data_IF_832043584725
#
_entry.id   IF_832043584725
#
_cell.length_a   1.000
_cell.length_b   1.000
_cell.length_c   1.000
_cell.angle_alpha   90.00
_cell.angle_beta   90.00
_cell.angle_gamma   90.00
#
_symmetry.space_group_name_H-M   'P 1'
#
loop_
_entity.id
_entity.type
_entity.pdbx_description
1 polymer ?
#
# COMPACT_ATOMS: atom_id res chain seq x y z
N UNK A 1 -18.40 16.40 13.32
CA UNK A 1 -18.43 16.03 14.65
C UNK A 1 -17.56 15.12 15.76
N UNK A 2 -17.26 15.50 16.62
CA UNK A 2 -16.50 15.39 17.18
C UNK A 2 -16.55 13.74 17.26
N UNK A 3 -15.10 13.25 17.32
CA UNK A 3 -14.75 11.71 17.28
C UNK A 3 -15.39 11.06 18.59
N UNK A 4 -15.83 9.70 18.97
CA UNK A 4 -16.35 9.35 20.18
C UNK A 4 -14.79 9.03 20.68
N UNK A 5 -14.78 9.13 22.01
CA UNK A 5 -13.85 8.66 22.84
C UNK A 5 -13.08 7.26 22.63
N UNK A 6 -14.15 6.08 22.78
CA UNK A 6 -13.98 5.04 22.48
C UNK A 6 -13.10 4.57 20.48
N UNK A 7 -13.61 5.57 19.99
CA UNK A 7 -13.15 5.42 18.50
C UNK A 7 -11.63 6.28 18.15
N UNK A 8 -11.79 7.07 18.82
CA UNK A 8 -10.37 7.86 18.97
C UNK A 8 -9.08 7.26 19.64
N UNK A 9 -9.30 6.29 20.79
CA UNK A 9 -8.42 5.40 21.41
C UNK A 9 -7.77 4.34 20.52
N UNK A 10 -8.77 3.79 19.39
CA UNK A 10 -8.79 3.16 18.48
C UNK A 10 -8.04 3.50 17.19
N UNK A 11 -8.29 4.69 17.05
CA UNK A 11 -7.35 5.18 15.34
C UNK A 11 -6.85 6.20 16.07
N UNK A 12 -6.25 6.36 17.12
CA UNK A 12 -5.36 7.56 17.42
C UNK A 12 -3.55 6.26 17.01
N UNK A 13 -3.18 6.96 16.42
CA UNK A 13 -1.43 6.26 16.36
C UNK A 13 -0.55 6.04 17.82
N UNK A 14 -0.96 6.87 18.49
CA UNK A 14 -0.23 7.30 20.04
C UNK A 14 -0.59 5.85 20.79
N UNK A 15 -2.61 5.58 20.79
CA UNK A 15 -2.61 4.38 21.77
C UNK A 15 -2.90 3.71 20.73
N UNK A 16 -2.82 3.29 19.77
CA UNK A 16 -3.13 1.84 18.93
C UNK A 16 -2.40 0.89 19.68
N UNK A 17 -2.89 -0.26 20.11
CA UNK A 17 -2.84 -1.65 20.52
C UNK A 17 -2.24 -1.57 22.04
N UNK A 18 -1.90 -0.52 22.48
CA UNK A 18 -1.66 0.04 24.08
C UNK A 18 -2.15 -1.07 24.74
N UNK A 19 -3.53 -1.35 25.03
CA UNK A 19 -4.47 -1.90 25.77
C UNK A 19 -4.63 -3.36 25.47
N UNK A 20 -3.60 -4.13 24.41
CA UNK A 20 -4.20 -5.34 23.88
C UNK A 20 -2.84 -6.30 23.23
N UNK A 21 -1.76 -5.92 23.60
CA UNK A 21 -0.22 -6.66 23.40
C UNK A 21 -0.14 -7.13 25.15
N UNK A 22 0.07 -8.52 25.12
CA UNK A 22 0.82 -9.41 25.96
C UNK A 22 2.25 -8.92 25.67
N UNK A 23 3.23 -8.52 26.49
CA UNK A 23 4.35 -8.27 26.13
C UNK A 23 4.57 -6.78 25.60
N UNK A 24 3.69 -5.92 25.71
CA UNK A 24 3.96 -4.53 24.84
C UNK A 24 4.99 -3.65 25.88
N UNK A 25 6.36 -3.64 25.63
CA UNK A 25 6.84 -2.81 26.33
C UNK A 25 7.06 -1.42 26.42
N UNK A 26 5.87 -0.50 27.41
CA UNK A 26 5.94 0.82 27.72
C UNK A 26 6.80 1.45 27.67
N UNK A 27 7.96 0.95 28.75
CA UNK A 27 9.12 1.71 28.69
C UNK A 27 10.12 2.13 27.63
N UNK A 28 10.03 0.78 26.95
CA UNK A 28 10.64 1.18 25.23
C UNK A 28 9.94 2.27 24.29
N UNK A 29 8.76 2.09 24.69
CA UNK A 29 7.82 2.58 23.79
C UNK A 29 7.54 4.82 24.05
N UNK A 30 7.54 4.54 25.57
CA UNK A 30 7.64 5.97 26.07
C UNK A 30 9.30 6.76 25.95
N UNK A 31 10.13 6.09 25.97
CA UNK A 31 11.48 6.56 25.96
C UNK A 31 11.73 6.94 24.11
N UNK A 32 10.99 5.96 23.17
CA UNK A 32 10.68 6.93 21.90
C UNK A 32 10.05 7.64 21.23
N UNK A 33 8.92 8.39 22.60
CA UNK A 33 7.95 9.00 22.29
C UNK A 33 8.62 10.43 23.05
N UNK A 34 9.53 10.85 24.17
CA UNK A 34 10.16 11.27 24.98
C UNK A 34 10.91 11.74 23.93
N UNK A 35 11.80 11.03 23.22
CA UNK A 35 12.69 11.49 21.98
C UNK A 35 12.23 12.23 20.61
N UNK A 36 10.85 12.08 20.30
CA UNK A 36 10.34 12.69 19.16
C UNK A 36 9.94 13.79 19.87
N UNK A 37 10.70 14.33 18.25
CA UNK A 37 10.68 16.00 18.00
C UNK A 37 8.36 16.40 18.39
N UNK A 38 8.14 17.53 18.92
CA UNK A 38 6.76 17.85 19.46
C UNK A 38 6.23 17.78 18.57
N UNK A 39 6.26 18.40 17.02
CA UNK A 39 5.24 18.29 15.85
C UNK A 39 5.05 16.92 15.58
N UNK A 40 6.02 16.17 15.68
CA UNK A 40 5.91 14.81 15.24
C UNK A 40 5.45 14.02 16.14
N UNK A 41 5.27 14.20 17.48
CA UNK A 41 4.54 13.74 18.61
C UNK A 41 3.16 14.19 18.43
N UNK A 42 3.02 15.40 17.67
CA UNK A 42 1.39 16.42 17.80
C UNK A 42 0.86 15.08 16.41
N UNK A 43 1.12 14.86 15.80
CA UNK A 43 0.75 14.14 14.23
C UNK A 43 0.20 12.57 15.53
N UNK A 44 0.73 11.92 16.00
CA UNK A 44 0.58 11.04 17.09
C UNK A 44 -0.67 10.74 17.83
N UNK A 45 -0.91 12.65 18.56
CA UNK A 45 -1.77 12.43 19.77
C UNK A 45 -3.38 13.10 19.23
N UNK A 46 -2.82 13.88 18.18
CA UNK A 46 -3.82 15.26 17.98
C UNK A 46 -5.13 14.05 17.28
N UNK A 47 -6.56 15.09 17.75
CA UNK A 47 -7.74 14.31 17.12
C UNK A 47 -7.67 14.42 15.81
N UNK A 48 -7.50 15.62 15.31
CA UNK A 48 -7.27 15.13 13.32
C UNK A 48 -6.70 13.94 12.82
N UNK A 49 -5.86 13.95 13.32
CA UNK A 49 -5.00 12.47 13.02
C UNK A 49 -6.11 11.47 13.24
N UNK A 50 -7.02 10.94 13.89
CA UNK A 50 -7.73 9.98 14.04
C UNK A 50 -9.17 10.38 12.99
N UNK A 51 -9.43 11.58 13.07
CA UNK A 51 -10.55 11.87 12.54
C UNK A 51 -10.14 11.74 10.60
N UNK A 52 -8.82 12.04 10.32
CA UNK A 52 -7.98 11.55 8.92
C UNK A 52 -7.78 10.37 8.74
N UNK A 53 -8.05 9.37 9.83
CA UNK A 53 -7.88 7.96 9.67
C UNK A 53 -9.51 7.06 9.17
N UNK A 54 -10.11 7.78 10.30
CA UNK A 54 -11.53 7.68 10.21
C UNK A 54 -11.94 7.99 8.70
N UNK A 55 -11.58 8.87 8.53
CA UNK A 55 -12.70 9.52 7.27
C UNK A 55 -11.82 9.18 5.59
N UNK A 56 -10.38 8.55 5.86
CA UNK A 56 -10.07 7.81 4.84
C UNK A 56 -10.50 6.03 4.57
N UNK A 57 -10.80 5.07 6.04
CA UNK A 57 -11.16 4.66 6.32
C UNK A 57 -12.84 3.99 5.53
N UNK A 58 -13.38 5.08 5.49
CA UNK A 58 -14.98 5.33 5.30
C UNK A 58 -14.79 5.35 3.41
N UNK A 59 -13.36 6.44 3.11
CA UNK A 59 -13.50 6.32 1.66
C UNK A 59 -13.14 4.90 0.63
N UNK A 60 -12.29 4.55 1.50
CA UNK A 60 -12.28 2.89 0.64
C UNK A 60 -12.86 2.14 1.69
N UNK A 61 -14.17 1.74 1.48
CA UNK A 61 -14.99 0.60 2.30
C UNK A 61 -14.10 -0.59 2.56
N UNK A 62 -13.31 -1.24 1.97
CA UNK A 62 -12.28 -2.40 2.11
C UNK A 62 -11.59 -2.10 3.45
N UNK A 63 -11.35 -0.76 4.03
CA UNK A 63 -10.27 -0.30 4.88
C UNK A 63 -10.78 -0.14 6.38
N UNK A 64 -12.26 0.23 6.28
CA UNK A 64 -13.65 -0.20 7.67
C UNK A 64 -13.26 -0.44 8.45
N UNK A 65 -12.59 -1.85 8.55
CA UNK A 65 -12.17 -2.78 9.54
C UNK A 65 -10.62 -2.48 9.95
N UNK A 66 -9.43 -1.90 9.09
CA UNK A 66 -8.41 -2.12 9.07
C UNK A 66 -7.79 -0.32 9.66
N UNK A 67 -8.81 0.48 10.03
CA UNK A 67 -8.45 1.82 10.94
C UNK A 67 -7.18 1.51 11.74
N UNK A 68 -7.52 0.69 12.43
CA UNK A 68 -6.12 0.28 13.45
C UNK A 68 -4.89 0.26 12.89
N UNK A 69 -4.70 -0.78 11.36
CA UNK A 69 -3.95 -1.06 10.49
C UNK A 69 -3.48 0.45 10.05
N UNK A 70 -3.95 1.22 9.60
CA UNK A 70 -3.54 2.23 9.02
C UNK A 70 -2.77 3.62 10.40
N UNK A 71 -3.78 3.58 11.57
CA UNK A 71 -2.89 3.77 12.78
C UNK A 71 -1.87 3.64 13.05
N UNK A 72 -1.72 1.99 13.24
CA UNK A 72 0.05 1.29 13.07
C UNK A 72 0.85 1.89 12.05
N UNK A 73 0.22 2.38 11.05
CA UNK A 73 1.29 2.41 10.08
C UNK A 73 1.86 3.88 9.87
N UNK A 74 1.02 4.65 10.76
CA UNK A 74 1.40 5.95 10.70
C UNK A 74 2.71 6.45 12.10
N UNK A 75 2.07 5.79 13.21
CA UNK A 75 2.99 5.46 14.38
C UNK A 75 4.35 4.99 13.81
N UNK A 76 4.36 3.93 13.36
CA UNK A 76 5.90 3.37 12.67
C UNK A 76 6.50 3.71 11.70
N UNK A 77 5.45 4.56 10.63
CA UNK A 77 6.48 5.68 9.84
C UNK A 77 6.64 7.05 10.80
N UNK A 78 6.06 7.72 11.98
CA UNK A 78 6.64 8.81 12.37
C UNK A 78 7.85 8.75 13.43
N UNK A 79 7.55 7.38 14.10
CA UNK A 79 8.80 6.92 14.65
C UNK A 79 9.92 6.11 14.18
N UNK A 80 10.19 6.20 12.55
CA UNK A 80 10.74 6.17 11.84
C UNK A 80 11.12 4.17 11.78
N UNK A 81 10.28 3.33 12.30
CA UNK A 81 10.45 1.63 12.30
C UNK A 81 10.00 1.43 10.42
N UNK A 82 9.25 1.87 9.53
CA UNK A 82 8.96 1.89 8.75
C UNK A 82 9.74 3.30 8.02
N UNK A 83 10.75 2.98 6.92
CA UNK A 83 10.98 4.34 5.82
C UNK A 83 9.67 5.02 5.43
N UNK A 84 9.67 6.25 5.27
CA UNK A 84 8.44 6.67 4.83
C UNK A 84 8.54 6.04 3.17
N UNK A 85 9.62 6.03 2.53
CA UNK A 85 9.45 5.73 1.09
C UNK A 85 8.69 3.59 0.87
N UNK A 86 8.65 3.11 1.49
CA UNK A 86 8.18 2.02 1.85
C UNK A 86 7.07 1.42 2.33
N UNK A 87 6.07 3.04 2.56
CA UNK A 87 4.62 3.25 2.86
C UNK A 87 4.10 2.38 1.69
N UNK A 88 3.87 3.02 0.43
CA UNK A 88 3.06 1.46 -0.06
C UNK A 88 3.16 0.18 -0.45
N UNK A 89 4.47 -0.08 -0.05
CA UNK A 89 4.59 -1.82 0.24
C UNK A 89 4.15 -2.14 1.53
N UNK A 90 4.10 -1.27 2.26
CA UNK A 90 3.47 -1.61 4.01
C UNK A 90 1.98 -1.79 4.13
N UNK A 91 1.18 -0.76 3.21
CA UNK A 91 0.26 -0.29 3.10
C UNK A 91 -0.77 -1.35 2.34
N UNK A 92 -0.10 -2.27 1.53
CA UNK A 92 -0.08 -3.43 0.80
C UNK A 92 -0.26 -4.69 1.28
N UNK A 93 0.84 -4.67 2.09
CA UNK A 93 1.31 -5.91 3.16
C UNK A 93 -0.37 -5.94 4.11
N UNK A 94 -0.49 -4.89 4.78
CA UNK A 94 -1.45 -4.84 6.15
C UNK A 94 -2.81 -4.80 5.42
N UNK A 95 -3.05 -4.35 4.60
CA UNK A 95 -4.20 -3.42 4.19
C UNK A 95 -4.77 -4.80 3.33
N UNK A 96 -3.78 -5.36 2.61
CA UNK A 96 -4.29 -6.52 1.58
C UNK A 96 -4.89 -5.49 0.35
N UNK A 97 -4.70 -4.47 -0.26
CA UNK A 97 -5.27 -3.62 -1.36
C UNK A 97 -4.31 -3.67 -2.26
N UNK A 98 -4.66 -3.52 -3.81
CA UNK A 98 -4.10 -3.69 -4.71
C UNK A 98 -2.69 -2.48 -4.75
N UNK A 99 -2.05 -2.42 -5.42
CA UNK A 99 -0.34 -1.57 -5.16
C UNK A 99 -1.10 0.20 -6.01
N UNK A 100 -2.06 0.29 -6.47
CA UNK A 100 -2.56 1.60 -7.37
C UNK A 100 -3.06 1.98 -6.10
N UNK A 101 -4.33 1.65 -5.57
CA UNK A 101 -4.60 1.88 -4.44
C UNK A 101 -3.69 2.31 -3.25
N UNK A 102 -3.04 1.28 -3.16
CA UNK A 102 -2.13 1.79 -1.67
C UNK A 102 -0.91 2.60 -1.85
N UNK A 103 -0.28 3.10 -3.23
CA UNK A 103 -0.14 4.32 -3.54
C UNK A 103 -1.25 5.54 -3.07
N UNK A 104 -2.22 5.21 -4.07
CA UNK A 104 -3.12 6.34 -3.50
C UNK A 104 -3.31 6.57 -2.05
N UNK A 105 -3.15 5.37 -1.08
CA UNK A 105 -3.55 6.00 0.23
C UNK A 105 -2.58 6.57 1.06
N UNK A 106 -1.13 6.41 0.24
CA UNK A 106 0.43 6.65 0.96
C UNK A 106 1.00 8.19 0.22
N UNK A 107 0.08 8.47 -0.39
CA UNK A 107 0.03 9.98 -1.08
C UNK A 107 -0.86 10.79 -0.44
N UNK A 108 -2.36 10.15 0.11
CA UNK A 108 -3.22 11.04 0.84
C UNK A 108 -2.38 11.07 2.21
N UNK A 109 -2.09 10.16 2.68
CA UNK A 109 -0.85 10.30 4.17
C UNK A 109 -0.16 11.57 3.76
N UNK A 110 0.93 11.35 2.96
CA UNK A 110 2.21 12.08 2.75
C UNK A 110 1.52 13.70 2.71
N UNK A 111 0.79 13.94 1.61
CA UNK A 111 0.00 14.77 1.05
C UNK A 111 -0.63 15.95 2.50
N UNK A 112 -1.74 15.30 3.12
CA UNK A 112 -2.69 15.75 3.94
C UNK A 112 -2.16 15.86 5.49
N UNK A 113 -1.30 14.62 5.90
CA UNK A 113 -1.43 14.64 7.37
C UNK A 113 0.30 14.90 7.03
N UNK A 114 1.22 14.56 6.46
CA UNK A 114 2.45 14.69 7.14
C UNK A 114 3.25 16.18 6.29
N UNK A 115 2.32 16.40 5.29
CA UNK A 115 2.75 17.71 4.49
C UNK A 115 3.15 18.85 5.89
N UNK A 116 3.11 19.19 7.19
CA UNK A 116 3.61 20.05 7.79
C UNK A 116 4.70 19.33 8.63
N UNK A 117 5.08 18.61 9.09
CA UNK A 117 6.12 17.82 9.67
C UNK A 117 7.31 16.87 8.98
N UNK A 118 6.98 17.36 7.10
CA UNK A 118 7.88 16.50 6.35
C UNK A 118 8.97 16.13 6.64
N UNK A 119 9.58 17.27 6.89
CA UNK A 119 10.64 17.99 7.04
C UNK A 119 11.50 17.06 8.32
N UNK A 120 10.71 17.23 9.45
CA UNK A 120 11.19 16.37 10.81
C UNK A 120 11.02 14.85 10.45
N UNK A 121 10.20 14.19 9.82
CA UNK A 121 10.05 13.13 9.36
C UNK A 121 11.12 12.57 8.52
N UNK A 122 11.60 13.76 7.64
CA UNK A 122 12.80 13.38 6.80
C UNK A 122 14.10 12.96 7.36
N UNK A 123 14.34 14.28 8.70
CA UNK A 123 15.56 14.14 9.17
C UNK A 123 15.59 12.59 10.45
N UNK A 124 14.47 12.28 11.05
CA UNK A 124 14.39 11.32 11.85
C UNK A 124 14.86 10.02 11.22
N UNK A 125 14.47 9.85 9.87
CA UNK A 125 14.55 8.58 8.75
C UNK A 125 16.24 8.59 8.77
N UNK A 126 16.68 9.96 7.97
CA UNK A 126 17.69 9.86 8.06
C UNK A 126 19.13 9.60 8.85
N UNK A 127 18.24 9.35 10.00
CA UNK A 127 19.21 9.56 11.39
C UNK A 127 19.25 7.76 11.41
N UNK A 128 18.47 7.13 10.95
CA UNK A 128 17.58 5.78 11.41
C UNK A 128 18.10 5.15 10.12
N UNK A 129 17.77 5.45 9.01
CA UNK A 129 18.44 5.16 7.66
C UNK A 129 19.20 5.78 6.45
N UNK A 130 20.13 5.78 7.05
CA UNK A 130 21.43 7.27 6.28
C UNK A 130 21.39 6.42 4.81
N UNK A 131 21.09 7.74 3.87
CA UNK A 131 21.46 7.44 2.55
C UNK A 131 20.05 7.02 1.75
N UNK A 132 19.07 7.00 2.17
CA UNK A 132 17.99 6.00 2.35
C UNK A 132 17.35 7.52 1.46
N UNK A 133 16.83 7.65 0.08
CA UNK A 133 15.97 8.87 -0.37
C UNK A 133 14.45 8.26 -0.42
N UNK A 134 13.67 9.26 -0.42
CA UNK A 134 12.01 8.23 -0.42
C UNK A 134 12.29 8.23 -2.19
N UNK A 135 11.33 7.37 -2.90
CA UNK A 135 11.18 7.60 -4.12
C UNK A 135 10.12 8.55 -3.96
N UNK A 136 10.68 9.37 -5.46
CA UNK A 136 9.54 10.42 -4.61
C UNK A 136 8.31 10.15 -5.45
N UNK A 137 6.92 10.37 -4.37
CA UNK A 137 5.38 10.64 -4.18
C UNK A 137 4.95 11.64 -4.86
N UNK A 138 5.05 11.15 -6.34
CA UNK A 138 4.28 12.03 -7.36
C UNK A 138 2.59 11.80 -6.78
N UNK A 139 2.76 13.84 -6.47
CA UNK A 139 1.27 13.82 -6.14
C UNK A 139 0.17 13.31 -7.63
N UNK A 140 -0.58 12.10 -7.77
CA UNK A 140 -1.45 12.48 -8.95
C UNK A 140 -2.00 13.22 -9.31
N UNK A 141 -1.63 13.73 -10.81
CA UNK A 141 -1.67 14.87 -11.05
C UNK A 141 -3.03 14.64 -11.94
N UNK A 142 -4.35 14.67 -11.34
CA UNK A 142 -5.47 15.11 -11.94
C UNK A 142 -5.99 15.12 -12.94
N UNK A 143 -5.33 14.03 -13.84
CA UNK A 143 -6.15 14.02 -15.67
C UNK A 143 -5.02 14.81 -16.37
N UNK A 144 -4.27 13.74 -17.26
CA UNK A 144 -3.97 14.04 -18.25
C UNK A 144 -4.04 12.41 -19.26
N UNK A 145 -4.49 12.63 -20.18
CA UNK A 145 -5.20 11.32 -21.08
C UNK A 145 -3.72 11.26 -21.39
N UNK A 146 -3.28 9.65 -21.71
CA UNK A 146 -2.15 8.74 -22.47
C UNK A 146 -2.22 9.07 -23.40
N UNK A 147 -0.96 10.05 -24.20
CA UNK A 147 -1.39 10.07 -25.81
C UNK A 147 -0.19 9.04 -25.81
N UNK A 148 -0.92 8.21 -26.32
CA UNK A 148 -0.40 6.96 -27.17
C UNK A 148 0.37 7.59 -28.42
N UNK A 149 1.59 7.64 -28.05
CA UNK A 149 2.38 8.37 -29.39
C UNK A 149 3.08 7.01 -29.75
N UNK A 150 1.97 6.84 -31.32
CA UNK A 150 2.04 6.01 -32.25
C UNK A 150 3.17 6.53 -33.17
N UNK A 151 4.47 5.91 -33.22
CA UNK A 151 5.43 5.93 -34.17
C UNK A 151 5.35 5.48 -35.46
N UNK A 152 5.25 6.13 -36.52
CA UNK A 152 4.92 5.39 -37.69
C UNK A 152 6.21 4.91 -38.27
N UNK A 153 6.70 4.08 -38.44
CA UNK A 153 7.91 3.38 -39.36
C UNK A 153 7.21 3.23 -40.64
N UNK A 154 7.25 4.20 -41.64
CA UNK A 154 7.78 3.76 -42.89
C UNK A 154 9.15 3.83 -43.32
N UNK A 155 9.14 2.80 -44.55
CA UNK A 155 10.09 2.33 -44.99
C UNK A 155 10.43 1.33 -45.76
N UNK A 156 10.03 0.87 -46.95
CA UNK A 156 10.45 -0.26 -48.24
C UNK A 156 11.50 -1.24 -48.12
N UNK A 157 11.26 -2.58 -48.58
CA UNK A 157 10.92 -2.77 -50.40
C UNK A 157 10.13 -3.70 -50.37
N UNK A 158 9.74 -3.55 -51.59
CA UNK A 158 8.78 -4.72 -52.65
C UNK A 158 9.57 -5.62 -53.12
N UNK A 159 9.09 -6.55 -53.39
CA UNK A 159 8.81 -7.82 -54.13
C UNK A 159 8.45 -9.03 -53.81
N UNK A 160 7.04 -9.72 -54.21
CA UNK A 160 6.81 -9.75 -55.33
C UNK A 160 5.86 -11.23 -55.87
N UNK A 161 4.40 -11.34 -55.97
CA UNK A 161 3.99 -12.61 -56.70
C UNK A 161 3.25 -13.28 -55.78
N UNK A 162 2.05 -13.44 -55.61
CA UNK A 162 0.98 -14.62 -55.77
C UNK A 162 0.98 -14.95 -57.45
N UNK A 163 0.01 -16.29 -57.80
CA UNK A 163 -1.05 -16.98 -56.92
C UNK A 163 -0.41 -18.71 -57.39
N UNK A 164 -0.97 -19.46 -56.31
CA UNK A 164 -2.02 -20.58 -56.69
C UNK A 164 -2.19 -21.67 -55.77
N UNK A 165 -3.43 -21.77 -55.98
CA UNK A 165 -4.61 -23.57 -55.81
C UNK A 165 -4.00 -24.54 -54.80
N UNK A 166 -4.22 -24.60 -54.06
CA UNK A 166 -5.24 -26.40 -54.58
C UNK A 166 -5.55 -27.13 -52.55
N UNK A 167 -6.54 -26.94 -52.57
CA UNK A 167 -7.50 -28.17 -51.54
C UNK A 167 -6.97 -29.23 -50.65
N UNK A 168 -8.02 -29.62 -49.78
CA UNK A 168 -8.29 -30.69 -49.16
C UNK A 168 -7.34 -30.90 -48.05
N UNK A 169 -7.50 -31.18 -47.10
CA UNK A 169 -8.95 -32.13 -46.22
C UNK A 169 -7.95 -33.16 -44.89
N UNK A 170 -9.16 -33.69 -44.26
CA UNK A 170 -8.32 -34.91 -43.27
C UNK A 170 -8.22 -33.80 -42.06
N UNK A 171 -9.04 -33.65 -40.49
CA UNK A 171 -9.82 -35.29 -40.08
C UNK A 171 -9.29 -36.06 -39.20
N UNK A 172 -9.23 -36.16 -37.79
CA UNK A 172 -8.78 -37.18 -37.37
C UNK A 172 -8.31 -36.67 -36.09
N UNK A 173 -8.93 -36.62 -34.70
CA UNK A 173 -8.59 -37.91 -33.50
C UNK A 173 -7.19 -38.09 -32.96
N UNK A 174 -6.71 -38.32 -32.06
CA UNK A 174 -7.25 -38.66 -30.72
C UNK A 174 -6.72 -38.11 -29.55
N UNK A 175 -7.63 -38.37 -28.34
CA UNK A 175 -7.31 -37.84 -27.08
C UNK A 175 -7.29 -39.19 -26.83
N UNK A 176 -6.43 -39.94 -25.41
CA UNK A 176 -6.93 -40.73 -23.97
C UNK A 176 -6.93 -39.96 -23.20
N UNK A 177 -7.99 -40.25 -22.90
CA UNK A 177 -7.92 -40.88 -21.19
C UNK A 177 -7.75 -40.53 -20.14
N UNK A 178 -8.54 -40.25 -19.14
CA UNK A 178 -8.73 -39.87 -17.74
C UNK A 178 -8.66 -41.12 -17.06
N UNK A 179 -7.63 -40.92 -16.45
CA UNK A 179 -7.19 -42.31 -15.07
C UNK A 179 -6.64 -41.85 -14.11
N UNK A 180 -8.21 -42.08 -13.17
CA UNK A 180 -8.76 -41.76 -12.05
C UNK A 180 -8.28 -42.79 -11.02
N UNK A 181 -7.30 -42.41 -10.17
CA UNK A 181 -7.12 -42.98 -8.93
C UNK A 181 -7.12 -42.21 -7.64
N UNK A 182 -8.53 -42.89 -7.00
CA UNK A 182 -9.02 -42.12 -5.42
C UNK A 182 -8.76 -43.40 -4.95
N UNK A 183 -7.39 -43.35 -3.74
CA UNK A 183 -7.32 -43.49 -2.36
C UNK A 183 -8.04 -44.51 -1.69
N UNK A 184 -7.63 -45.82 -1.31
CA UNK A 184 -8.31 -46.29 -0.71
C UNK A 184 -8.12 -46.13 0.91
N UNK A 185 -9.22 -45.92 1.26
CA UNK A 185 -9.20 -45.77 3.13
C UNK A 185 -10.12 -46.55 3.56
N UNK A 186 -9.19 -47.84 4.31
CA UNK A 186 -9.82 -48.19 5.44
C UNK A 186 -9.09 -49.37 5.73
N UNK A 187 -7.93 -49.12 7.52
CA UNK A 187 -7.56 -50.47 7.85
C UNK A 187 -8.10 -49.87 9.34
N UNK A 188 -8.90 -50.60 9.67
CA UNK A 188 -8.91 -50.80 11.52
C UNK A 188 -8.22 -52.28 11.15
#
# INVERSE_FOLDING_TARGET
>A
MPIPLNEHLRLSPYFVDTDKSPGFNWERYQSRIDDTPENLFNVLVDENTSEFIKSLTQKYIQLSVQGADIARLIRDTVLADIFIGDMPQEITRRLGVDPATAREIANLIVSQLFAPVLEDIKKVHNEKYPGRLPEKFTPLEKGRPEVAEATPSAGRSLTGQAPSSTAKHYQGQDLPESGGNIIDLRNK
#
